data_IF_757865134387
#
_entry.id   IF_757865134387
#
_cell.length_a   1.000
_cell.length_b   1.000
_cell.length_c   1.000
_cell.angle_alpha   90.00
_cell.angle_beta   90.00
_cell.angle_gamma   90.00
#
_symmetry.space_group_name_H-M   'P 1'
#
loop_
_entity.id
_entity.type
_entity.pdbx_description
1 polymer ?
#
# COMPACT_ATOMS: atom_id res chain seq x y z
N UNK A 1 -40.69 16.35 1.28
CA UNK A 1 -39.24 15.12 1.81
C UNK A 1 -38.97 14.97 0.50
N UNK A 2 -37.74 15.30 0.30
CA UNK A 2 -36.99 14.82 -1.23
C UNK A 2 -36.32 13.22 -0.64
N UNK A 3 -36.68 12.49 -1.65
CA UNK A 3 -35.79 11.07 -1.20
C UNK A 3 -34.07 11.20 -1.55
N UNK A 4 -33.36 10.86 -0.56
CA UNK A 4 -31.68 10.73 -0.61
C UNK A 4 -31.50 10.24 -2.22
N UNK A 5 -30.70 10.91 -2.83
CA UNK A 5 -29.96 10.07 -4.16
C UNK A 5 -29.35 8.59 -3.80
N UNK A 6 -29.57 7.90 -5.21
CA UNK A 6 -28.84 6.27 -4.85
C UNK A 6 -27.24 6.52 -4.12
N UNK A 7 -26.90 5.65 -3.49
CA UNK A 7 -25.45 5.48 -3.28
C UNK A 7 -24.53 4.19 -4.61
N UNK A 8 -23.09 5.44 -4.63
CA UNK A 8 -22.63 5.38 -5.90
C UNK A 8 -22.01 3.94 -6.01
N UNK A 9 -21.83 3.38 -7.12
CA UNK A 9 -21.42 2.17 -7.29
C UNK A 9 -19.93 1.64 -5.99
N UNK A 10 -18.88 3.10 -6.74
CA UNK A 10 -17.81 3.31 -5.68
C UNK A 10 -17.96 2.92 -4.29
N UNK A 11 -19.08 3.75 -3.81
CA UNK A 11 -19.67 3.64 -2.08
C UNK A 11 -20.33 2.26 -1.79
N UNK A 12 -20.55 1.51 -2.54
CA UNK A 12 -21.17 0.16 -2.19
C UNK A 12 -19.59 -0.70 -2.23
N UNK A 13 -19.00 -0.74 -3.03
CA UNK A 13 -17.59 -1.48 -3.16
C UNK A 13 -17.16 -1.14 -2.29
N UNK A 14 -16.54 0.15 -1.69
CA UNK A 14 -15.77 0.51 -0.11
C UNK A 14 -17.09 -0.20 0.93
N UNK A 15 -17.78 0.02 1.53
CA UNK A 15 -19.03 -0.73 2.29
C UNK A 15 -18.19 -2.17 2.04
N UNK A 16 -18.75 -2.83 1.38
CA UNK A 16 -18.57 -4.44 0.91
C UNK A 16 -16.81 -4.60 1.43
N UNK A 17 -15.98 -4.02 0.81
CA UNK A 17 -14.83 -4.45 1.12
C UNK A 17 -14.47 -4.09 2.57
N UNK A 18 -14.61 -3.23 4.02
CA UNK A 18 -14.55 -2.75 4.88
C UNK A 18 -15.49 -3.80 5.75
N UNK A 19 -16.29 -4.94 4.88
CA UNK A 19 -17.39 -6.40 5.24
C UNK A 19 -16.46 -7.27 5.15
N UNK A 20 -15.75 -7.74 4.65
CA UNK A 20 -14.39 -8.50 4.38
C UNK A 20 -13.39 -8.62 5.30
N UNK A 21 -13.28 -7.75 6.29
CA UNK A 21 -11.80 -7.52 7.47
C UNK A 21 -12.77 -8.59 8.76
N UNK A 22 -12.15 -8.89 9.57
CA UNK A 22 -12.36 -9.87 10.79
C UNK A 22 -11.41 -8.89 12.03
N UNK A 23 -11.79 -8.03 12.60
CA UNK A 23 -12.96 -7.93 12.63
C UNK A 23 -13.26 -6.78 11.72
N UNK A 24 -14.88 -6.53 11.50
CA UNK A 24 -15.10 -5.27 10.09
C UNK A 24 -14.41 -3.83 10.77
N UNK A 25 -14.16 -3.38 9.33
CA UNK A 25 -13.27 -2.21 9.57
C UNK A 25 -14.53 -1.22 10.01
N UNK A 26 -14.24 -0.58 10.79
CA UNK A 26 -15.00 0.89 11.23
C UNK A 26 -14.59 1.85 10.06
N UNK A 27 -15.54 2.59 10.11
CA UNK A 27 -15.72 4.09 9.53
C UNK A 27 -14.67 5.00 9.94
N UNK A 28 -14.64 5.00 11.52
CA UNK A 28 -13.75 5.79 12.00
C UNK A 28 -12.37 5.39 11.71
N UNK A 29 -11.81 3.84 11.60
CA UNK A 29 -10.48 3.64 11.63
C UNK A 29 -9.91 3.19 10.22
N UNK A 30 -11.30 2.92 8.94
CA UNK A 30 -10.53 3.11 7.63
C UNK A 30 -10.40 4.43 7.37
N UNK A 31 -11.18 5.66 7.87
CA UNK A 31 -10.95 6.77 7.95
C UNK A 31 -9.64 7.46 7.84
N UNK A 32 -8.97 7.23 9.15
CA UNK A 32 -7.96 7.26 9.64
C UNK A 32 -6.83 6.72 8.58
N UNK A 33 -6.64 5.52 8.18
CA UNK A 33 -6.08 4.92 7.41
C UNK A 33 -5.89 5.59 6.02
N UNK A 34 -7.07 6.18 5.44
CA UNK A 34 -7.14 6.69 4.06
C UNK A 34 -6.48 8.40 4.51
N UNK A 35 -6.21 9.28 5.86
CA UNK A 35 -6.04 10.31 6.10
C UNK A 35 -6.94 11.09 5.59
N UNK A 36 -8.27 10.82 5.74
CA UNK A 36 -9.40 11.77 6.05
C UNK A 36 -10.74 11.90 7.12
N UNK A 37 -11.35 12.68 7.04
CA UNK A 37 -12.36 12.55 8.20
C UNK A 37 -13.48 11.68 8.04
N UNK A 38 -13.98 10.99 9.21
CA UNK A 38 -14.83 9.82 9.08
C UNK A 38 -16.18 10.43 8.72
N UNK A 39 -16.18 11.74 8.93
CA UNK A 39 -17.64 12.13 7.99
C UNK A 39 -17.60 12.72 6.66
N UNK A 40 -16.03 12.53 6.31
CA UNK A 40 -16.09 12.64 5.03
C UNK A 40 -15.95 11.56 4.34
N UNK A 41 -15.90 10.49 4.59
CA UNK A 41 -15.49 8.88 4.70
C UNK A 41 -16.96 8.55 4.21
N UNK A 42 -17.97 8.65 5.46
CA UNK A 42 -19.60 8.10 5.14
C UNK A 42 -20.05 9.34 4.26
N UNK A 43 -19.80 10.45 3.83
CA UNK A 43 -20.44 11.55 2.81
C UNK A 43 -19.98 10.58 1.23
N UNK A 44 -18.76 10.41 0.95
CA UNK A 44 -18.50 9.51 -0.05
C UNK A 44 -18.96 7.91 -0.25
N UNK A 45 -19.13 7.44 0.84
CA UNK A 45 -19.63 5.76 0.52
C UNK A 45 -21.31 5.92 0.67
N UNK A 46 -22.06 7.17 1.09
CA UNK A 46 -23.28 7.21 0.94
C UNK A 46 -23.60 7.72 -0.61
N UNK A 47 -22.63 8.83 -1.05
CA UNK A 47 -22.48 9.34 -2.11
C UNK A 47 -23.14 10.57 -2.25
N UNK A 48 -24.05 11.14 -1.18
CA UNK A 48 -24.03 12.34 -0.61
C UNK A 48 -24.13 13.10 0.54
N UNK A 49 -24.16 14.33 0.93
CA UNK A 49 -24.02 15.19 1.82
C UNK A 49 -25.85 15.89 2.17
N UNK A 50 -26.09 16.15 3.10
CA UNK A 50 -26.59 16.35 3.80
C UNK A 50 -26.69 18.02 3.55
N UNK A 51 -27.22 19.05 3.01
CA UNK A 51 -27.02 20.54 2.87
C UNK A 51 -28.07 20.98 3.94
N UNK A 52 -28.94 20.83 4.22
CA UNK A 52 -29.94 21.63 4.61
C UNK A 52 -31.36 19.79 4.31
N UNK A 53 -32.10 20.44 5.47
CA UNK A 53 -33.28 19.25 5.80
C UNK A 53 -34.33 18.97 4.94
N UNK A 54 -33.82 18.22 4.22
CA UNK A 54 -34.45 17.76 2.62
C UNK A 54 -33.53 17.67 1.60
N UNK A 55 -32.49 18.17 1.80
CA UNK A 55 -31.57 18.63 0.53
C UNK A 55 -30.36 18.33 0.54
N UNK A 56 -30.06 17.31 -0.37
CA UNK A 56 -29.05 16.46 -0.42
C UNK A 56 -28.01 17.54 -2.03
N UNK A 57 -26.80 17.22 -1.49
CA UNK A 57 -25.81 17.18 -2.45
C UNK A 57 -25.30 16.10 -2.72
N UNK A 58 -24.78 15.44 -4.20
CA UNK A 58 -24.44 14.54 -4.51
C UNK A 58 -23.09 14.31 -4.05
N UNK A 59 -21.72 13.49 -3.54
CA UNK A 59 -21.13 13.73 -3.34
C UNK A 59 -20.22 12.38 -3.68
N UNK A 60 -18.72 12.88 -5.46
CA UNK A 60 -18.38 12.43 -6.02
C UNK A 60 -16.64 12.35 -5.83
N UNK A 61 -16.17 11.30 -5.15
CA UNK A 61 -14.44 11.31 -4.65
C UNK A 61 -13.82 11.84 -5.72
N UNK A 62 -12.57 12.56 -5.52
CA UNK A 62 -11.69 12.66 -6.55
C UNK A 62 -10.99 11.07 -6.45
N UNK A 63 -10.59 11.08 -7.86
CA UNK A 63 -9.48 9.80 -8.23
C UNK A 63 -8.38 8.96 -6.75
N UNK A 64 -7.53 10.24 -6.44
CA UNK A 64 -6.60 10.08 -5.14
C UNK A 64 -6.88 9.58 -3.95
N UNK A 65 -8.68 10.35 -3.85
CA UNK A 65 -8.88 10.69 -2.70
C UNK A 65 -9.66 8.88 -2.83
N UNK A 66 -9.94 8.50 -3.38
CA UNK A 66 -11.13 7.18 -3.71
C UNK A 66 -9.95 5.84 -4.02
N UNK A 67 -8.85 6.40 -4.12
CA UNK A 67 -7.57 5.15 -4.04
C UNK A 67 -7.53 4.90 -2.94
N UNK A 68 -7.01 6.27 -2.03
CA UNK A 68 -6.86 5.73 -0.76
C UNK A 68 -7.75 5.01 0.32
N UNK A 69 -9.14 5.30 0.10
CA UNK A 69 -10.17 5.02 0.71
C UNK A 69 -10.33 3.45 0.09
N UNK A 70 -9.93 3.14 -0.84
CA UNK A 70 -9.82 1.51 -1.20
C UNK A 70 -9.00 0.63 -0.78
N UNK A 71 -7.87 1.66 -0.69
CA UNK A 71 -6.53 0.67 -0.11
C UNK A 71 -7.21 0.55 1.44
N UNK A 72 -7.18 1.74 1.98
CA UNK A 72 -7.95 1.50 3.34
C UNK A 72 -8.82 0.18 3.99
N UNK A 73 -9.93 0.08 2.61
CA UNK A 73 -10.96 -0.87 2.92
C UNK A 73 -10.53 -2.01 2.61
N UNK A 74 -9.11 -2.47 1.81
CA UNK A 74 -8.77 -3.77 1.59
C UNK A 74 -9.96 -4.27 -0.32
N UNK A 75 -10.23 -2.72 -0.94
CA UNK A 75 -10.36 -3.18 -2.39
C UNK A 75 -9.76 -2.98 -3.09
N UNK A 76 -9.32 -3.46 -4.05
CA UNK A 76 -8.39 -3.70 -5.51
C UNK A 76 -8.34 -2.61 -6.42
N UNK A 77 -7.89 -2.29 -6.90
CA UNK A 77 -7.60 -1.80 -8.60
C UNK A 77 -8.72 -2.41 -9.56
N UNK A 78 -8.52 -3.46 -9.62
CA UNK A 78 -9.58 -4.06 -10.44
C UNK A 78 -10.78 -4.14 -10.19
N UNK A 79 -11.13 -4.16 -9.01
CA UNK A 79 -12.46 -3.98 -8.41
C UNK A 79 -12.88 -2.28 -8.93
N UNK A 80 -12.03 -1.41 -8.68
CA UNK A 80 -12.44 0.52 -8.95
C UNK A 80 -12.71 0.08 -10.38
N UNK A 81 -12.03 -0.54 -11.08
CA UNK A 81 -12.20 -0.85 -12.72
C UNK A 81 -13.64 -1.12 -12.86
N UNK A 82 -14.40 -2.30 -12.63
CA UNK A 82 -15.16 -2.31 -12.43
C UNK A 82 -16.42 -2.15 -11.66
N UNK A 83 -16.10 -0.98 -10.98
CA UNK A 83 -17.00 0.01 -10.42
C UNK A 83 -16.94 1.57 -11.66
N UNK A 84 -16.33 1.43 -12.59
CA UNK A 84 -16.40 2.62 -13.49
C UNK A 84 -15.54 3.43 -12.75
N UNK A 85 -14.52 3.49 -12.27
CA UNK A 85 -13.58 4.43 -11.35
C UNK A 85 -12.03 4.02 -12.04
N UNK A 86 -11.52 3.97 -13.71
CA UNK A 86 -10.39 3.57 -14.12
C UNK A 86 -9.41 5.00 -13.52
N UNK A 87 -9.96 5.72 -13.14
CA UNK A 87 -8.83 7.28 -12.54
C UNK A 87 -8.88 6.51 -11.32
N UNK A 88 -9.57 6.18 -10.59
CA UNK A 88 -9.15 6.01 -9.04
C UNK A 88 -8.23 4.57 -9.15
N UNK A 89 -8.14 3.71 -10.17
CA UNK A 89 -7.63 2.84 -9.92
C UNK A 89 -6.03 2.80 -10.31
N UNK A 90 -5.92 3.47 -11.26
CA UNK A 90 -4.59 4.31 -11.72
C UNK A 90 -3.79 4.89 -10.89
N UNK A 91 -4.84 5.57 -9.83
CA UNK A 91 -4.47 6.20 -8.67
C UNK A 91 -3.71 5.31 -7.43
N UNK A 92 -4.43 4.27 -7.73
CA UNK A 92 -4.05 3.03 -6.71
C UNK A 92 -2.92 2.92 -7.15
N UNK A 93 -2.68 2.44 -8.28
CA UNK A 93 -1.67 1.84 -8.99
C UNK A 93 -0.18 2.46 -8.72
N UNK A 94 -0.28 4.03 -8.72
CA UNK A 94 0.97 4.89 -7.98
C UNK A 94 0.78 5.03 -6.97
N UNK A 95 -0.22 4.95 -6.33
CA UNK A 95 -0.10 5.07 -4.77
C UNK A 95 0.55 3.48 -3.79
N UNK A 96 0.58 2.55 -4.88
CA UNK A 96 1.41 1.51 -4.53
C UNK A 96 2.95 1.22 -4.80
N UNK A 97 3.00 2.31 -5.76
CA UNK A 97 4.48 1.87 -7.12
C UNK A 97 4.08 1.09 -8.26
N UNK A 98 3.19 1.01 -8.11
CA UNK A 98 3.14 -0.13 -9.44
C UNK A 98 2.52 0.90 -11.00
N UNK A 99 2.10 2.07 -10.62
CA UNK A 99 2.65 3.02 -11.97
C UNK A 99 4.04 3.59 -12.20
N UNK A 100 4.33 3.29 -13.38
CA UNK A 100 5.60 4.35 -13.79
C UNK A 100 6.43 4.92 -12.87
N UNK A 101 7.92 4.26 -13.01
CA UNK A 101 9.21 4.30 -12.32
C UNK A 101 9.11 4.06 -10.70
N UNK A 102 8.82 2.64 -10.49
CA UNK A 102 9.78 2.47 -9.77
C UNK A 102 11.19 2.47 -10.18
N UNK A 103 12.04 3.15 -9.60
CA UNK A 103 13.42 2.69 -10.69
C UNK A 103 14.27 1.51 -10.00
N UNK A 104 14.68 1.31 -11.30
CA UNK A 104 15.10 -0.09 -11.59
C UNK A 104 16.03 -0.13 -10.38
N UNK A 105 15.83 -1.70 -9.35
CA UNK A 105 16.52 -2.04 -8.47
C UNK A 105 17.88 -2.33 -9.19
N UNK A 106 18.96 -1.61 -8.96
CA UNK A 106 20.20 -1.38 -9.68
C UNK A 106 20.65 -2.61 -8.81
N UNK A 107 20.60 -4.09 -9.12
CA UNK A 107 21.40 -5.09 -8.21
C UNK A 107 22.68 -4.89 -8.74
N UNK A 108 23.53 -4.33 -8.26
CA UNK A 108 24.62 -3.86 -8.40
C UNK A 108 25.63 -5.33 -7.55
N UNK A 109 26.65 -5.79 -8.06
CA UNK A 109 27.99 -6.54 -7.36
C UNK A 109 28.10 -5.99 -6.08
N UNK A 110 28.30 -6.67 -5.43
CA UNK A 110 28.22 -6.19 -3.87
C UNK A 110 29.77 -5.23 -3.56
N UNK A 111 30.76 -5.64 -4.50
CA UNK A 111 31.92 -5.07 -4.54
C UNK A 111 31.88 -3.87 -4.92
N UNK A 112 30.84 -3.16 -6.23
CA UNK A 112 30.59 -1.74 -6.93
C UNK A 112 29.42 -1.14 -6.10
N UNK A 113 28.66 -1.73 -4.29
CA UNK A 113 27.52 -0.95 -4.12
C UNK A 113 27.95 0.15 -3.69
N UNK A 114 27.66 1.64 -3.55
CA UNK A 114 28.00 2.66 -3.06
C UNK A 114 28.30 2.81 -1.25
N UNK A 115 26.93 2.21 -0.77
CA UNK A 115 26.64 2.09 0.48
C UNK A 115 27.52 1.07 1.35
N UNK A 116 28.05 0.14 0.44
CA UNK A 116 29.48 -0.94 1.26
C UNK A 116 30.51 -0.42 1.16
N UNK A 117 30.91 0.42 0.54
CA UNK A 117 32.06 1.55 0.35
C UNK A 117 31.98 2.39 1.80
N UNK A 118 30.86 2.65 1.76
CA UNK A 118 30.55 3.34 3.02
C UNK A 118 30.85 2.58 4.81
N UNK A 119 30.31 1.43 4.18
CA UNK A 119 30.09 0.58 5.31
C UNK A 119 31.69 0.26 5.70
N UNK A 120 31.55 -0.54 4.17
CA UNK A 120 33.45 -0.66 4.70
C UNK A 120 34.48 0.59 5.21
N UNK A 121 34.68 1.84 5.25
CA UNK A 121 35.27 3.01 5.87
C UNK A 121 35.03 2.74 7.10
N UNK A 122 33.87 2.70 7.17
CA UNK A 122 32.99 2.73 8.95
C UNK A 122 34.07 1.62 9.82
N UNK A 123 34.22 0.55 9.02
CA UNK A 123 34.83 -0.60 10.00
C UNK A 123 36.15 -0.66 9.76
N UNK A 124 36.31 0.10 8.69
CA UNK A 124 37.91 0.75 8.86
C UNK A 124 38.51 1.59 9.70
N UNK A 125 37.57 2.60 10.04
CA UNK A 125 37.72 3.43 10.84
C UNK A 125 37.08 2.92 12.70
N UNK A 126 37.09 1.79 12.82
CA UNK A 126 37.01 1.27 14.08
C UNK A 126 37.99 0.52 15.08
N UNK A 127 38.33 1.40 16.11
CA UNK A 127 39.29 0.50 16.88
C UNK A 127 39.60 -0.72 17.39
N UNK A 128 40.69 -1.23 16.57
CA UNK A 128 41.02 -2.65 16.41
C UNK A 128 40.30 -3.72 17.54
N UNK A 129 40.08 -3.57 18.83
CA UNK A 129 39.41 -3.98 19.88
C UNK A 129 37.52 -4.33 19.59
N UNK A 130 36.58 -3.21 18.81
CA UNK A 130 35.96 -3.69 18.08
C UNK A 130 35.58 -4.00 16.88
N UNK A 131 36.41 -4.42 16.43
CA UNK A 131 36.58 -4.50 14.67
C UNK A 131 36.55 -6.52 14.84
N UNK A 132 36.68 -7.03 15.88
CA UNK A 132 36.21 -8.48 16.45
C UNK A 132 34.46 -8.57 16.40
N UNK A 133 33.77 -8.11 16.82
CA UNK A 133 32.93 -7.90 17.41
C UNK A 133 31.93 -7.16 16.04
N UNK A 134 32.07 -5.77 15.40
CA UNK A 134 31.53 -5.99 14.07
C UNK A 134 31.61 -7.08 12.97
N UNK A 135 32.58 -7.81 12.84
CA UNK A 135 33.16 -8.90 12.19
C UNK A 135 32.32 -9.79 12.00
N UNK A 136 31.93 -10.04 13.45
CA UNK A 136 30.96 -11.48 13.72
C UNK A 136 29.66 -11.01 13.09
N UNK A 137 29.29 -9.96 13.53
CA UNK A 137 27.98 -9.33 13.17
C UNK A 137 27.81 -9.49 11.56
N UNK A 138 28.59 -8.73 10.92
CA UNK A 138 28.41 -8.90 9.56
C UNK A 138 28.82 -9.96 8.87
N UNK A 139 29.36 -11.21 9.14
CA UNK A 139 29.54 -12.59 8.92
C UNK A 139 28.24 -13.46 9.19
N UNK A 140 27.83 -12.86 10.22
CA UNK A 140 26.15 -13.93 10.64
C UNK A 140 25.60 -13.47 9.40
N UNK A 141 25.18 -11.83 9.42
CA UNK A 141 24.21 -11.11 8.49
C UNK A 141 24.09 -12.23 6.60
N UNK A 142 25.98 -12.24 6.39
CA UNK A 142 26.15 -12.98 4.87
C UNK A 142 25.66 -13.91 4.77
N UNK A 143 26.27 -14.91 5.71
CA UNK A 143 25.59 -16.56 6.35
C UNK A 143 24.03 -16.56 6.22
N UNK A 144 23.77 -15.47 7.33
CA UNK A 144 21.71 -15.90 7.24
C UNK A 144 21.43 -15.68 5.70
N UNK A 145 21.78 -14.33 4.85
CA UNK A 145 20.83 -13.93 3.79
C UNK A 145 21.51 -15.04 2.30
N UNK A 146 22.38 -15.93 2.28
CA UNK A 146 23.08 -16.84 1.96
C UNK A 146 22.04 -18.15 2.17
N UNK A 147 21.48 -18.35 3.29
CA UNK A 147 20.68 -19.47 3.68
C UNK A 147 19.29 -19.28 3.15
N UNK A 148 18.59 -17.81 3.26
CA UNK A 148 17.50 -17.62 2.58
C UNK A 148 17.29 -17.60 1.09
N UNK A 149 19.00 -17.51 0.28
CA UNK A 149 18.58 -17.60 -0.97
C UNK A 149 18.34 -18.82 -1.91
N UNK A 150 18.89 -19.64 -0.94
CA UNK A 150 19.04 -20.65 -1.06
C UNK A 150 17.75 -22.11 -1.16
N UNK A 151 17.26 -21.62 -0.59
CA UNK A 151 15.76 -22.28 -0.16
C UNK A 151 14.73 -21.38 -1.09
N UNK A 152 14.91 -20.35 -2.00
CA UNK A 152 14.09 -19.75 -3.19
C UNK A 152 14.17 -20.63 -4.63
N UNK A 153 14.78 -21.55 -4.48
CA UNK A 153 15.28 -22.49 -5.81
C UNK A 153 15.04 -24.05 -5.72
N UNK A 154 13.74 -24.02 -5.11
CA UNK A 154 12.95 -25.56 -5.59
C UNK A 154 12.29 -25.93 -7.06
N UNK A 155 12.11 -26.56 -7.65
CA UNK A 155 12.36 -27.06 -8.76
C UNK A 155 10.96 -26.78 -9.93
N UNK A 156 10.76 -26.08 -10.78
CA UNK A 156 9.60 -25.95 -11.66
C UNK A 156 9.22 -27.68 -12.15
N UNK A 157 7.39 -28.07 -11.54
CA UNK A 157 7.72 -29.08 -12.26
C UNK A 157 7.13 -29.28 -13.45
N UNK A 158 7.50 -29.46 -14.33
CA UNK A 158 7.14 -29.70 -16.16
C UNK A 158 6.20 -30.95 -15.97
N UNK A 159 4.74 -30.84 -16.25
CA UNK A 159 3.96 -31.58 -16.67
C UNK A 159 4.03 -32.54 -17.91
N UNK A 160 3.86 -33.67 -17.88
CA UNK A 160 3.93 -34.78 -19.06
C UNK A 160 2.40 -35.01 -19.39
#
# INVERSE_FOLDING_TARGET
>A
MTTPPPQLPEGALIERAQGRHTPRLSNRKAAELAGISEGRWRHIVKGYQTVQAGMHARVVAPAETLARMAHAAGATPAELRAANRSDAAEAYERLLGLGEHSPPIEIHPLADDPAWREFELLVQGTPPTMRAAALRIATAAVEAAKAELTHSNGPTDEPQ
#
